data_IF_575995500937
#
_entry.id   IF_575995500937
#
_cell.length_a   1.000
_cell.length_b   1.000
_cell.length_c   1.000
_cell.angle_alpha   90.00
_cell.angle_beta   90.00
_cell.angle_gamma   90.00
#
_symmetry.space_group_name_H-M   'P 1'
#
loop_
_entity.id
_entity.type
_entity.pdbx_description
1 polymer ?
#
# COMPACT_ATOMS: atom_id res chain seq x y z
N UNK A 1 -11.98 6.61 6.29
CA UNK A 1 -11.18 5.86 4.90
C UNK A 1 -9.96 6.87 4.80
N UNK A 2 -8.67 5.37 4.86
CA UNK A 2 -7.21 5.91 4.71
C UNK A 2 -6.93 6.59 3.68
N UNK A 3 -6.13 7.54 3.71
CA UNK A 3 -5.25 7.69 1.92
C UNK A 3 -4.86 6.90 1.64
N UNK A 4 -4.41 5.84 1.88
CA UNK A 4 -3.58 4.15 1.21
C UNK A 4 -5.77 3.37 0.53
N UNK A 5 -6.51 3.35 1.18
CA UNK A 5 -7.42 2.95 0.77
C UNK A 5 -8.16 3.81 -0.70
N UNK A 6 -8.02 5.40 -0.19
CA UNK A 6 -8.19 6.16 -1.78
C UNK A 6 -7.60 6.08 -3.07
N UNK A 7 -6.15 5.83 -2.55
CA UNK A 7 -5.55 5.19 -3.86
C UNK A 7 -5.15 4.03 -3.99
N UNK A 8 -5.33 2.86 -3.39
CA UNK A 8 -6.20 1.92 -4.14
C UNK A 8 -7.26 1.85 -4.61
N UNK A 9 -8.55 2.47 -4.71
CA UNK A 9 -9.10 2.76 -5.50
C UNK A 9 -9.07 3.24 -6.78
N UNK A 10 -8.08 4.27 -6.74
CA UNK A 10 -8.03 4.94 -7.66
C UNK A 10 -7.21 4.54 -8.55
N UNK A 11 -5.92 3.32 -8.36
CA UNK A 11 -4.99 2.29 -8.88
C UNK A 11 -6.27 1.21 -9.49
N UNK A 12 -7.41 0.71 -8.83
CA UNK A 12 -8.21 -0.20 -9.57
C UNK A 12 -8.73 0.23 -10.85
N UNK A 13 -9.64 1.91 -10.46
CA UNK A 13 -10.32 2.21 -11.63
C UNK A 13 -9.27 2.59 -12.97
N UNK A 14 -7.84 2.93 -12.73
CA UNK A 14 -6.95 2.78 -13.74
C UNK A 14 -6.41 1.53 -14.48
N UNK A 15 -6.94 0.51 -13.30
CA UNK A 15 -6.29 -0.90 -13.75
C UNK A 15 -7.17 -1.10 -14.99
N UNK A 16 -8.63 -0.87 -14.55
CA UNK A 16 -9.84 -1.17 -15.17
C UNK A 16 -9.72 -0.53 -16.72
N UNK A 17 -9.62 0.84 -16.28
CA UNK A 17 -9.26 2.04 -17.91
C UNK A 17 -8.47 1.35 -18.54
N UNK A 18 -7.37 1.27 -18.12
CA UNK A 18 -6.42 0.08 -19.19
C UNK A 18 -6.17 -0.92 -19.67
N UNK A 19 -7.26 -1.64 -19.66
CA UNK A 19 -7.54 -2.88 -20.38
C UNK A 19 -8.45 -2.46 -21.34
N UNK A 20 -8.94 -1.65 -20.97
CA UNK A 20 -10.51 -1.11 -22.06
C UNK A 20 -9.93 -0.46 -22.89
N UNK A 21 -9.14 0.58 -22.79
CA UNK A 21 -8.61 1.62 -23.90
C UNK A 21 -7.00 1.08 -24.55
N UNK A 22 -7.41 0.95 -25.81
CA UNK A 22 -6.19 0.20 -26.71
C UNK A 22 -4.84 1.35 -26.74
N UNK A 23 -4.97 2.81 -26.36
CA UNK A 23 -3.75 3.43 -26.09
C UNK A 23 -3.09 3.05 -24.67
N UNK A 24 -4.15 2.73 -23.68
CA UNK A 24 -3.49 2.39 -22.16
C UNK A 24 -3.25 0.88 -22.27
N UNK A 25 -3.48 0.22 -22.91
CA UNK A 25 -3.45 -1.60 -23.40
C UNK A 25 -1.79 -1.80 -23.62
N UNK A 26 -0.89 -0.58 -23.81
CA UNK A 26 0.55 -0.45 -24.06
C UNK A 26 1.13 -1.26 -22.94
N UNK A 27 1.93 -1.92 -23.25
CA UNK A 27 2.53 -2.71 -22.17
C UNK A 27 3.10 -2.50 -20.83
N UNK A 28 3.59 -0.69 -21.25
CA UNK A 28 4.22 -0.77 -19.90
C UNK A 28 3.02 -0.03 -18.73
N UNK A 29 2.05 0.67 -19.43
CA UNK A 29 0.95 1.08 -18.66
C UNK A 29 0.42 0.00 -17.37
N UNK A 30 -0.11 -1.32 -17.84
CA UNK A 30 -0.90 -2.62 -16.74
C UNK A 30 0.22 -2.94 -15.90
N UNK A 31 1.48 -2.88 -16.24
CA UNK A 31 2.66 -3.66 -15.53
C UNK A 31 3.14 -2.61 -14.65
N UNK A 32 3.04 -1.11 -14.59
CA UNK A 32 3.23 -0.27 -13.88
C UNK A 32 1.94 -0.29 -12.67
N UNK A 33 0.95 -0.70 -13.18
CA UNK A 33 -0.22 -0.33 -12.21
C UNK A 33 -0.04 -1.56 -11.71
N UNK A 34 0.05 -2.91 -12.06
CA UNK A 34 0.14 -4.24 -11.01
C UNK A 34 1.61 -3.82 -10.09
N UNK A 35 2.37 -3.40 -10.68
CA UNK A 35 3.67 -2.87 -9.56
C UNK A 35 3.12 -1.83 -8.68
N UNK A 36 2.51 -1.11 -8.78
CA UNK A 36 1.99 -0.02 -7.95
C UNK A 36 0.94 -0.75 -6.85
N UNK A 37 0.37 -1.93 -7.31
CA UNK A 37 -0.74 -2.58 -6.62
C UNK A 37 -0.15 -3.33 -5.37
N UNK A 38 1.22 -3.97 -5.88
CA UNK A 38 1.95 -4.82 -4.99
C UNK A 38 2.66 -3.55 -4.05
N UNK A 39 3.00 -2.60 -4.62
CA UNK A 39 3.63 -1.69 -3.33
C UNK A 39 2.39 -1.38 -2.16
N UNK A 40 1.42 -1.04 -2.71
CA UNK A 40 0.32 -0.71 -1.53
C UNK A 40 0.26 -1.54 -0.93
N UNK A 41 0.44 -3.11 -1.19
CA UNK A 41 -0.51 -4.25 -0.44
C UNK A 41 1.07 -4.34 0.58
N UNK A 42 1.79 -4.29 0.22
CA UNK A 42 3.12 -3.84 1.23
C UNK A 42 3.49 -3.37 2.22
N UNK A 43 2.69 -2.05 2.03
CA UNK A 43 3.09 -0.93 2.73
C UNK A 43 1.98 -1.34 3.61
N UNK A 44 0.56 -1.85 3.31
CA UNK A 44 -0.01 -2.17 4.37
C UNK A 44 -0.07 -3.29 5.43
N UNK A 45 0.82 -4.39 5.06
CA UNK A 45 1.65 -5.09 5.53
C UNK A 45 2.80 -4.34 6.65
N UNK A 46 3.51 -3.41 6.25
CA UNK A 46 4.73 -2.79 7.42
C UNK A 46 4.05 -2.05 8.37
N UNK A 47 2.38 -1.20 7.55
CA UNK A 47 1.80 -0.92 9.15
C UNK A 47 1.16 -1.88 9.92
N UNK A 48 0.83 -2.65 9.53
CA UNK A 48 0.10 -3.90 10.42
C UNK A 48 1.33 -4.53 11.12
N UNK A 49 2.50 -4.26 10.69
CA UNK A 49 3.78 -5.32 10.93
C UNK A 49 4.62 -4.57 12.46
N UNK A 50 4.15 -3.50 13.22
CA UNK A 50 4.05 -2.44 14.06
C UNK A 50 3.48 -2.66 15.06
N UNK A 51 3.45 -4.32 15.79
CA UNK A 51 2.86 -4.54 17.45
C UNK A 51 3.69 -4.44 18.07
N UNK A 52 5.12 -3.89 17.51
CA UNK A 52 6.58 -3.51 18.65
C UNK A 52 7.15 -2.58 19.29
N UNK A 53 6.28 -1.64 19.41
CA UNK A 53 6.57 -0.08 20.35
C UNK A 53 5.46 -0.33 21.85
N UNK A 54 5.20 -1.33 22.19
CA UNK A 54 4.77 -1.32 23.52
C UNK A 54 5.68 -2.14 24.50
N UNK A 55 6.95 -1.14 24.56
CA UNK A 55 7.83 -1.52 26.08
C UNK A 55 7.92 -0.09 26.56
N UNK A 56 7.25 0.57 27.36
CA UNK A 56 7.41 1.70 28.23
C UNK A 56 7.56 1.03 29.87
N UNK A 57 8.05 1.42 30.72
CA UNK A 57 9.63 1.38 31.26
C UNK A 57 9.74 0.80 32.37
N UNK A 58 11.09 0.41 32.76
CA UNK A 58 11.46 0.15 33.87
C UNK A 58 11.66 1.48 34.58
N UNK A 59 10.55 2.13 35.61
CA UNK A 59 10.60 2.36 36.94
C UNK A 59 10.15 1.60 38.03
N UNK A 60 11.86 1.11 38.41
CA UNK A 60 12.07 1.28 39.64
C UNK A 60 13.56 1.48 40.09
N UNK A 61 14.06 2.29 40.79
CA UNK A 61 15.29 2.38 40.87
C UNK A 61 16.41 1.66 42.17
N UNK A 62 17.67 1.43 41.85
CA UNK A 62 17.88 0.52 42.66
C UNK A 62 18.12 2.21 44.50
N UNK A 63 18.27 1.33 45.38
CA UNK A 63 18.44 1.96 46.77
C UNK A 63 19.17 3.14 46.65
#
# INVERSE_FOLDING_TARGET
MTELDEFREVLQVLHEYSLESATLNQRGIPRLLERLRNVTADLEHCSVSDPLHEAVPPENGPD
#
